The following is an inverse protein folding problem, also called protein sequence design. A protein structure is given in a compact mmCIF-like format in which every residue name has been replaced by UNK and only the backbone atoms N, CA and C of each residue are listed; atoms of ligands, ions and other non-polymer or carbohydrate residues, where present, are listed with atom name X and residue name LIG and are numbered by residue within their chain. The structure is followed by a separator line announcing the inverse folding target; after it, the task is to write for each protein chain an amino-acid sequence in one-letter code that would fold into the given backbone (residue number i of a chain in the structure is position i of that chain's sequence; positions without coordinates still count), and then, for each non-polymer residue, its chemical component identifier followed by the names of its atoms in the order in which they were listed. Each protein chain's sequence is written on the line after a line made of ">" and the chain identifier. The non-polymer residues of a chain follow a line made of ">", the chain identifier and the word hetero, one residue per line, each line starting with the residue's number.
data_IF_290148679178
#
_entry.id   IF_290148679178
#
_cell.length_a   1.000
_cell.length_b   1.000
_cell.length_c   1.000
_cell.angle_alpha   90.00
_cell.angle_beta   90.00
_cell.angle_gamma   90.00
#
_symmetry.space_group_name_H-M   'P 1'
#
loop_
_entity.id
_entity.type
_entity.pdbx_description
1 polymer ?
#
# COMPACT_ATOMS: atom_id res chain seq x y z
N UNK A 1 14.37 2.99 -18.15
CA UNK A 1 13.94 2.62 -17.07
C UNK A 1 13.27 3.54 -16.13
N UNK A 2 12.07 3.78 -15.91
CA UNK A 2 11.56 4.35 -14.67
C UNK A 2 11.43 3.76 -13.12
N UNK A 3 11.81 4.77 -12.33
CA UNK A 3 12.02 4.39 -11.00
C UNK A 3 10.42 5.28 -10.34
N UNK A 4 9.68 4.19 -9.51
CA UNK A 4 8.82 4.37 -8.92
C UNK A 4 8.28 3.93 -7.99
N UNK A 5 7.25 4.15 -7.38
CA UNK A 5 6.53 3.25 -5.94
C UNK A 5 6.50 2.08 -7.16
N UNK A 6 6.28 0.73 -5.54
CA UNK A 6 5.85 -0.60 -5.81
C UNK A 6 3.88 -0.44 -6.29
N UNK A 7 3.15 0.64 -5.38
CA UNK A 7 1.65 0.53 -5.50
C UNK A 7 1.89 1.14 -6.95
N UNK A 8 2.77 2.47 -8.02
CA UNK A 8 2.50 2.43 -9.42
C UNK A 8 3.09 0.70 -10.24
N UNK A 9 3.80 0.19 -9.59
CA UNK A 9 3.75 -0.85 -10.72
C UNK A 9 3.01 -1.98 -10.72
N UNK A 10 2.38 -2.02 -9.61
CA UNK A 10 1.28 -2.89 -9.99
C UNK A 10 0.17 -2.47 -10.79
N UNK A 11 -0.53 -1.76 -10.78
CA UNK A 11 -1.12 -0.35 -11.87
C UNK A 11 -0.54 -0.47 -13.19
N UNK A 12 0.91 -0.72 -13.11
CA UNK A 12 1.29 -0.35 -14.39
C UNK A 12 1.75 -2.01 -15.19
N UNK A 13 1.70 -2.46 -14.60
CA UNK A 13 1.54 -4.15 -15.20
C UNK A 13 0.66 -4.54 -15.58
N UNK A 14 -0.48 -4.18 -14.80
CA UNK A 14 -2.01 -4.44 -15.00
C UNK A 14 -2.51 -4.03 -16.30
N UNK A 15 -1.63 -3.13 -16.67
CA UNK A 15 -2.00 -2.09 -18.07
C UNK A 15 -1.47 -2.69 -19.27
N UNK A 16 -0.16 -2.96 -18.84
CA UNK A 16 1.18 -3.59 -19.62
C UNK A 16 1.66 -4.80 -18.90
N UNK A 17 0.95 -5.86 -19.00
CA UNK A 17 1.88 -7.24 -18.69
C UNK A 17 3.28 -7.41 -18.96
N UNK A 18 3.69 -7.25 -20.32
CA UNK A 18 5.12 -7.23 -20.60
C UNK A 18 6.11 -6.09 -19.89
N UNK A 19 5.60 -5.45 -19.21
CA UNK A 19 6.43 -4.79 -18.49
C UNK A 19 7.67 -5.80 -17.04
N UNK A 20 8.54 -5.23 -16.94
CA UNK A 20 9.76 -5.82 -15.76
C UNK A 20 9.67 -5.12 -15.02
N UNK A 21 9.45 -5.85 -13.65
CA UNK A 21 9.56 -5.24 -12.04
C UNK A 21 10.82 -5.51 -11.44
N UNK A 22 11.75 -4.56 -11.18
CA UNK A 22 13.00 -5.12 -10.89
C UNK A 22 13.16 -4.29 -9.19
N UNK A 23 12.70 -5.68 -8.19
CA UNK A 23 12.98 -4.71 -6.68
C UNK A 23 14.25 -4.38 -6.23
N UNK A 24 14.17 -3.22 -5.40
CA UNK A 24 15.72 -2.68 -5.01
C UNK A 24 15.86 -3.40 -3.64
N UNK A 25 16.95 -4.39 -3.74
CA UNK A 25 17.45 -4.76 -2.54
C UNK A 25 16.96 -3.86 -1.56
N UNK A 26 16.47 -4.62 -0.13
CA UNK A 26 15.82 -3.90 1.18
C UNK A 26 17.37 -3.45 1.54
N UNK A 27 18.24 -3.58 1.83
CA UNK A 27 19.45 -3.07 1.93
C UNK A 27 19.53 -1.57 1.53
N UNK A 28 19.21 -1.42 0.34
CA UNK A 28 19.57 0.04 -0.53
C UNK A 28 18.28 0.76 -0.43
N UNK A 29 17.15 -0.17 -0.16
CA UNK A 29 15.78 0.26 -0.58
C UNK A 29 15.11 1.69 0.19
N UNK A 30 14.55 2.79 -0.18
CA UNK A 30 13.78 3.98 0.55
C UNK A 30 12.81 3.84 0.56
N UNK A 31 11.92 3.33 1.70
CA UNK A 31 10.43 3.35 1.97
C UNK A 31 9.94 4.02 1.82
N UNK A 32 8.04 4.05 1.82
CA UNK A 32 7.70 5.75 2.49
C UNK A 32 6.58 5.05 3.65
N UNK A 33 7.05 5.76 4.67
CA UNK A 33 6.01 4.85 5.33
C UNK A 33 5.07 5.95 5.47
N UNK A 34 3.69 5.12 5.52
CA UNK A 34 2.31 5.83 5.75
C UNK A 34 1.90 5.42 7.01
N UNK A 35 1.41 6.65 7.80
CA UNK A 35 0.69 6.45 9.16
C UNK A 35 -1.13 6.94 8.76
N UNK A 36 -1.98 6.48 9.35
CA UNK A 36 -3.25 6.13 9.75
C UNK A 36 -3.89 7.21 11.21
N UNK A 37 -4.45 8.23 11.12
CA UNK A 37 -4.41 8.82 12.44
C UNK A 37 -6.16 8.96 12.44
N UNK A 38 -7.23 8.43 13.60
CA UNK A 38 -8.55 9.05 13.71
C UNK A 38 -8.54 10.40 14.75
N UNK A 39 -9.30 11.18 14.33
CA UNK A 39 -9.80 11.87 15.49
C UNK A 39 -10.56 11.62 16.70
N UNK A 40 -10.22 12.50 17.64
CA UNK A 40 -10.71 11.88 19.08
C UNK A 40 -12.36 11.76 18.87
N UNK A 41 -13.11 12.85 18.17
CA UNK A 41 -14.32 13.04 18.15
C UNK A 41 -14.80 12.16 16.53
N UNK A 42 -14.31 11.16 15.80
CA UNK A 42 -14.50 11.08 14.36
C UNK A 42 -15.90 10.64 14.73
N UNK A 43 -16.80 10.16 13.67
CA UNK A 43 -17.84 9.18 13.77
C UNK A 43 -17.71 7.79 13.60
N UNK A 44 -18.60 7.24 14.16
CA UNK A 44 -19.11 5.71 14.68
C UNK A 44 -18.29 5.22 13.14
N UNK A 45 -18.70 5.23 12.10
CA UNK A 45 -18.09 5.13 11.09
C UNK A 45 -16.85 5.35 10.07
N UNK A 46 -16.38 6.58 10.41
CA UNK A 46 -15.18 6.27 10.60
C UNK A 46 -13.80 5.58 11.25
N UNK A 47 -14.52 5.60 12.56
CA UNK A 47 -13.69 4.44 13.56
C UNK A 47 -13.75 2.65 12.98
N UNK A 48 -15.02 2.69 12.51
CA UNK A 48 -14.63 1.39 11.98
C UNK A 48 -14.11 1.16 10.50
N UNK A 49 -14.28 2.60 9.82
CA UNK A 49 -13.16 2.35 8.42
C UNK A 49 -11.77 2.18 9.00
N UNK A 50 -11.19 2.64 9.84
CA UNK A 50 -10.31 2.89 10.41
C UNK A 50 -9.25 1.22 11.00
N UNK A 51 -10.54 0.69 12.08
CA UNK A 51 -10.41 -0.64 12.38
C UNK A 51 -10.53 -1.24 10.83
N UNK A 52 -11.18 -1.41 9.94
CA UNK A 52 -11.16 -2.25 8.49
C UNK A 52 -9.92 -2.50 8.47
N UNK A 53 -9.35 -0.82 8.29
CA UNK A 53 -8.18 -0.45 7.10
C UNK A 53 -6.86 -1.37 8.12
N UNK A 54 -7.18 -1.82 9.39
CA UNK A 54 -6.02 -2.43 10.02
C UNK A 54 -6.30 -3.70 10.60
N UNK A 55 -7.57 -4.47 9.95
CA UNK A 55 -7.84 -5.72 9.89
C UNK A 55 -7.07 -6.35 8.69
N UNK A 56 -7.27 -8.17 9.08
CA UNK A 56 -6.44 -8.79 8.20
C UNK A 56 -7.15 -8.76 6.55
N UNK A 57 -8.43 -8.48 6.33
CA UNK A 57 -8.98 -8.60 5.27
C UNK A 57 -8.63 -7.01 4.79
N UNK A 58 -8.77 -5.54 5.33
CA UNK A 58 -7.76 -4.43 4.64
C UNK A 58 -6.67 -4.63 4.77
N UNK A 59 -5.85 -5.36 5.37
CA UNK A 59 -4.07 -5.72 4.49
C UNK A 59 -4.23 -6.39 4.19
N UNK A 60 -5.13 -7.37 3.39
CA UNK A 60 -4.54 -8.44 2.53
C UNK A 60 -5.28 -7.56 0.88
N UNK A 61 -6.18 -6.66 1.03
CA UNK A 61 -6.62 -5.44 -0.26
C UNK A 61 -5.32 -4.91 -0.29
N UNK A 62 -4.41 -3.72 0.83
CA UNK A 62 -3.39 -2.98 0.94
C UNK A 62 -2.33 -3.65 0.06
N UNK A 63 -2.28 -5.40 0.49
CA UNK A 63 -1.03 -5.95 -0.32
C UNK A 63 -1.06 -6.22 -1.82
N UNK A 64 -2.06 -6.33 -1.77
CA UNK A 64 -2.31 -6.56 -3.39
C UNK A 64 -2.33 -4.99 -3.77
N UNK A 65 -2.46 -4.05 -3.38
CA UNK A 65 -2.34 -2.78 -4.15
C UNK A 65 -1.22 -2.52 -4.18
N UNK A 66 -0.02 -3.39 -3.67
CA UNK A 66 1.17 -2.92 -3.50
C UNK A 66 2.15 -2.67 -2.36
N UNK A 67 1.02 -2.32 -1.43
CA UNK A 67 1.34 -1.72 0.06
C UNK A 67 2.27 -2.91 0.60
N UNK A 68 3.10 -2.40 1.72
CA UNK A 68 4.01 -3.58 2.53
C UNK A 68 3.08 -3.93 3.94
N UNK A 69 2.93 -4.90 3.94
CA UNK A 69 2.80 -5.63 5.47
C UNK A 69 2.62 -4.72 6.93
N UNK A 70 2.18 -4.80 8.32
CA UNK A 70 2.12 -3.65 8.81
C UNK A 70 3.35 -4.69 9.99
#
# INVERSE_FOLDING_TARGET
>A
VFITYCTNAVVARREQPQLQVVDIAPAINVAADYGLAVRKDASPAAQAFAAYLLSPAGQAILRKAGFGAL
#
